data_IF_051761322796
#
_entry.id   IF_051761322796
#
_cell.length_a   1.000
_cell.length_b   1.000
_cell.length_c   1.000
_cell.angle_alpha   90.00
_cell.angle_beta   90.00
_cell.angle_gamma   90.00
#
_symmetry.space_group_name_H-M   'P 1'
#
loop_
_entity.id
_entity.type
_entity.pdbx_description
1 polymer ?
#
# COMPACT_ATOMS: atom_id res chain seq x y z
N UNK A 1 21.21 -13.73 -8.66
CA UNK A 1 20.81 -12.68 -9.39
C UNK A 1 20.78 -11.50 -8.42
N UNK A 2 20.76 -10.98 -8.52
CA UNK A 2 21.17 -9.92 -7.15
C UNK A 2 19.72 -9.29 -7.20
N UNK A 3 19.01 -9.17 -6.48
CA UNK A 3 17.51 -8.26 -6.33
C UNK A 3 18.11 -6.96 -5.50
N UNK A 4 18.12 -5.56 -5.90
CA UNK A 4 17.41 -4.58 -5.24
C UNK A 4 15.96 -3.88 -4.89
N UNK A 5 16.09 -4.47 -3.76
CA UNK A 5 14.51 -4.47 -3.58
C UNK A 5 14.18 -3.17 -2.82
N UNK A 6 13.09 -2.19 -3.26
CA UNK A 6 12.55 -0.36 -3.00
C UNK A 6 11.59 -1.50 -2.25
N UNK A 7 11.22 -0.49 -1.07
CA UNK A 7 10.09 -0.39 -0.19
C UNK A 7 9.70 0.71 0.16
N UNK A 8 8.54 1.51 -0.27
CA UNK A 8 8.07 2.50 0.42
C UNK A 8 6.49 2.07 1.46
N UNK A 9 6.41 3.10 2.35
CA UNK A 9 5.65 2.83 3.74
C UNK A 9 6.67 1.74 4.15
N UNK A 10 7.77 1.63 4.74
CA UNK A 10 8.28 1.52 5.93
C UNK A 10 7.84 1.59 7.06
N UNK A 11 7.72 2.79 7.68
CA UNK A 11 7.21 3.45 8.83
C UNK A 11 5.62 2.91 9.06
N UNK A 12 4.98 2.34 8.08
CA UNK A 12 3.70 1.79 8.49
C UNK A 12 3.56 0.43 9.03
N UNK A 13 2.49 0.08 9.84
CA UNK A 13 2.05 -1.12 9.71
C UNK A 13 2.90 -2.24 9.53
N UNK A 14 2.32 -2.30 8.01
CA UNK A 14 2.70 -4.04 7.54
C UNK A 14 4.66 -3.54 7.04
N UNK A 15 4.51 -2.40 6.95
CA UNK A 15 6.40 -1.81 5.98
C UNK A 15 7.05 -2.50 7.38
N UNK A 16 6.23 -2.40 8.62
CA UNK A 16 7.46 -2.38 9.94
C UNK A 16 7.71 -4.12 10.45
N UNK A 17 6.47 -4.68 9.58
CA UNK A 17 6.53 -6.05 9.68
C UNK A 17 7.22 -6.53 8.86
N UNK A 18 7.25 -6.26 7.92
CA UNK A 18 8.01 -6.72 6.52
C UNK A 18 9.72 -6.75 6.69
N UNK A 19 10.00 -5.50 7.49
CA UNK A 19 10.96 -5.62 7.74
C UNK A 19 11.74 -6.23 8.82
N UNK A 20 10.91 -6.14 10.01
CA UNK A 20 11.14 -6.93 11.10
C UNK A 20 11.47 -8.65 10.78
N UNK A 21 10.87 -9.08 10.02
CA UNK A 21 10.45 -10.52 9.57
C UNK A 21 11.71 -11.04 8.85
N UNK A 22 11.93 -10.28 8.03
CA UNK A 22 13.27 -9.91 6.89
C UNK A 22 14.71 -9.18 7.23
N UNK A 23 14.98 -9.97 8.13
CA UNK A 23 16.33 -8.78 8.41
C UNK A 23 17.27 -9.61 7.91
N UNK A 24 17.73 -10.22 6.89
CA UNK A 24 18.22 -10.53 6.09
C UNK A 24 18.50 -10.06 4.80
N UNK A 25 17.70 -9.45 4.34
CA UNK A 25 16.98 -8.67 3.68
C UNK A 25 17.23 -7.15 3.34
N UNK A 26 18.00 -6.32 2.67
CA UNK A 26 18.57 -4.90 3.11
C UNK A 26 17.45 -4.17 1.82
N UNK A 27 16.47 -3.96 2.32
CA UNK A 27 15.60 -3.04 1.82
C UNK A 27 15.99 -1.95 1.58
N UNK A 28 15.90 -1.23 0.49
CA UNK A 28 15.79 0.27 -0.18
C UNK A 28 14.93 1.37 0.40
N UNK A 29 14.82 1.30 1.71
CA UNK A 29 12.95 2.13 2.07
C UNK A 29 13.20 3.21 1.89
N UNK A 30 11.99 4.25 1.01
CA UNK A 30 11.91 5.45 0.62
C UNK A 30 11.54 6.26 1.57
N UNK A 31 12.18 7.07 2.04
CA UNK A 31 12.00 7.86 3.06
C UNK A 31 11.17 9.35 2.93
N UNK A 32 11.43 9.82 1.64
CA UNK A 32 10.51 10.83 1.08
C UNK A 32 8.79 11.11 0.88
N UNK A 33 8.81 11.97 0.71
CA UNK A 33 7.04 12.16 0.15
C UNK A 33 6.92 11.77 -1.18
N UNK A 34 5.84 10.57 -1.50
CA UNK A 34 5.85 9.80 -2.68
C UNK A 34 5.09 10.38 -3.74
N UNK A 35 4.63 11.59 -3.44
CA UNK A 35 4.24 13.00 -4.06
C UNK A 35 5.28 13.77 -4.73
N UNK A 36 6.09 13.92 -4.37
CA UNK A 36 7.92 14.59 -4.82
C UNK A 36 8.12 13.26 -6.04
N UNK A 37 7.98 14.07 -7.53
CA UNK A 37 7.76 12.72 -8.56
C UNK A 37 9.64 13.03 -8.70
N UNK A 38 10.49 14.14 -8.76
CA UNK A 38 11.74 13.47 -8.77
C UNK A 38 12.56 12.93 -7.57
N UNK A 39 12.14 13.08 -6.43
CA UNK A 39 12.74 12.33 -5.38
C UNK A 39 12.50 10.48 -5.83
N UNK A 40 11.01 10.16 -6.21
CA UNK A 40 11.20 8.85 -6.27
C UNK A 40 12.08 8.51 -7.47
N UNK A 41 11.88 9.04 -8.54
CA UNK A 41 12.72 9.11 -9.73
C UNK A 41 14.39 8.83 -9.31
N UNK A 42 14.57 9.37 -8.58
CA UNK A 42 16.12 9.49 -8.09
C UNK A 42 16.22 7.93 -7.12
N UNK A 43 15.07 8.10 -6.29
CA UNK A 43 15.43 6.67 -5.76
C UNK A 43 15.54 5.91 -6.23
N UNK A 44 14.46 5.28 -7.49
CA UNK A 44 14.89 3.95 -8.18
C UNK A 44 15.99 4.19 -8.74
N UNK A 45 16.15 5.21 -9.40
CA UNK A 45 17.74 4.88 -10.04
C UNK A 45 18.62 4.93 -9.35
N UNK A 46 19.16 5.52 -8.33
CA UNK A 46 20.41 6.01 -7.47
C UNK A 46 20.43 3.73 -6.72
N UNK A 47 19.86 3.39 -6.45
CA UNK A 47 19.57 2.28 -5.89
C UNK A 47 19.50 1.30 -6.63
N UNK A 48 19.64 1.50 -8.19
CA UNK A 48 19.12 0.22 -8.76
C UNK A 48 18.41 -0.56 -8.51
N UNK A 49 17.04 -0.27 -8.29
CA UNK A 49 16.00 -0.83 -7.78
C UNK A 49 15.30 -1.33 -8.99
N UNK A 50 14.56 -3.29 -9.08
CA UNK A 50 14.55 -3.96 -9.87
C UNK A 50 13.43 -4.88 -9.34
N UNK A 51 13.12 -4.66 -7.80
CA UNK A 51 11.95 -4.93 -7.24
C UNK A 51 11.32 -4.10 -6.48
N UNK A 52 10.20 -3.70 -6.25
CA UNK A 52 9.25 -2.60 -6.10
C UNK A 52 7.67 -3.29 -4.98
N UNK A 53 8.17 -2.91 -3.36
CA UNK A 53 6.65 -2.99 -2.49
C UNK A 53 6.38 -2.25 -2.18
N UNK A 54 5.30 -1.53 -3.07
CA UNK A 54 4.63 -0.45 -2.74
C UNK A 54 3.76 -0.69 -1.51
N UNK A 55 4.34 0.16 -0.60
CA UNK A 55 2.86 -0.28 0.56
C UNK A 55 2.37 1.63 1.55
N UNK A 56 2.99 2.38 0.67
CA UNK A 56 2.86 3.87 1.23
C UNK A 56 1.14 4.45 0.99
N UNK A 57 0.62 4.58 1.78
CA UNK A 57 -0.90 5.14 1.38
C UNK A 57 -1.25 6.07 2.69
N UNK A 58 -2.08 6.95 2.79
CA UNK A 58 -2.71 7.09 4.14
C UNK A 58 -3.46 6.21 4.22
N UNK A 59 -3.82 5.81 5.48
CA UNK A 59 -4.88 4.77 5.98
C UNK A 59 -5.21 5.07 7.61
N UNK A 60 -5.66 5.01 8.40
CA UNK A 60 -7.23 4.49 8.08
C UNK A 60 -7.89 5.20 7.09
N UNK A 61 -9.90 5.08 6.95
CA UNK A 61 -10.59 5.79 6.37
C UNK A 61 -11.24 6.81 7.02
N UNK A 62 -11.13 7.26 8.15
CA UNK A 62 -11.41 8.25 8.98
C UNK A 62 -9.88 9.28 9.03
N UNK A 63 -8.91 9.19 8.71
CA UNK A 63 -7.79 9.90 8.00
C UNK A 63 -7.69 9.97 6.91
N UNK A 64 -8.82 9.38 5.47
CA UNK A 64 -8.46 9.91 4.37
C UNK A 64 -9.70 10.68 4.34
N UNK A 65 -10.91 10.75 4.72
CA UNK A 65 -12.27 11.38 5.05
C UNK A 65 -11.97 13.13 5.59
N UNK A 66 -10.51 13.05 6.47
CA UNK A 66 -9.90 14.52 7.35
C UNK A 66 -9.63 15.51 5.70
N UNK A 67 -9.04 14.75 4.89
CA UNK A 67 -8.63 15.50 3.76
C UNK A 67 -8.69 14.56 3.14
N UNK A 68 -9.60 14.76 1.54
CA UNK A 68 -9.59 13.82 0.66
C UNK A 68 -8.81 14.10 -0.43
N UNK A 69 -8.44 15.11 -0.40
CA UNK A 69 -7.70 15.56 -1.52
C UNK A 69 -5.99 15.14 -1.26
N UNK A 70 -6.08 15.41 -0.18
CA UNK A 70 -4.48 15.12 0.48
C UNK A 70 -3.98 13.64 0.25
N UNK A 71 -5.46 12.35 0.70
CA UNK A 71 -5.61 11.38 0.14
C UNK A 71 -5.49 10.65 -1.29
N UNK A 72 -6.34 11.54 -2.23
CA UNK A 72 -5.87 11.72 -3.26
C UNK A 72 -4.20 11.49 -4.27
N UNK A 73 -3.84 12.67 -3.54
CA UNK A 73 -2.47 13.25 -3.96
C UNK A 73 -1.67 11.70 -3.62
N UNK A 74 -2.03 11.40 -2.29
CA UNK A 74 -0.95 10.63 -1.63
C UNK A 74 -1.14 9.22 -2.54
N UNK A 75 -2.42 8.54 -2.17
CA UNK A 75 -2.57 7.23 -2.26
C UNK A 75 -2.90 6.76 -4.19
N UNK A 76 -3.16 7.77 -4.95
CA UNK A 76 -3.59 7.77 -6.12
C UNK A 76 -1.92 8.74 -7.35
N UNK A 77 -1.64 9.80 -6.26
CA UNK A 77 -0.62 10.63 -7.76
C UNK A 77 1.07 10.18 -7.08
N UNK A 78 0.62 9.75 -5.57
CA UNK A 78 2.04 9.18 -5.17
C UNK A 78 2.38 7.66 -6.07
N UNK A 79 1.24 6.83 -5.76
CA UNK A 79 1.34 5.76 -6.46
C UNK A 79 1.60 5.86 -8.21
N UNK A 80 0.96 6.51 -8.60
CA UNK A 80 1.25 6.82 -10.00
C UNK A 80 2.80 7.18 -10.22
N UNK A 81 3.76 8.19 -9.75
CA UNK A 81 4.88 8.41 -9.87
C UNK A 81 5.79 7.09 -9.62
N UNK A 82 5.33 6.38 -8.22
CA UNK A 82 6.18 5.33 -8.20
C UNK A 82 6.50 3.84 -9.27
N UNK A 83 4.78 4.12 -10.20
CA UNK A 83 4.61 3.37 -11.65
C UNK A 83 5.48 3.85 -12.56
N UNK A 84 5.28 5.01 -12.80
CA UNK A 84 6.07 5.45 -13.92
C UNK A 84 7.61 5.52 -13.57
N UNK A 85 8.75 5.74 -12.32
CA UNK A 85 9.70 5.52 -12.49
C UNK A 85 9.74 4.02 -12.46
N UNK A 86 8.93 3.26 -12.17
CA UNK A 86 8.98 1.71 -12.64
C UNK A 86 9.33 1.52 -13.55
N UNK A 87 8.28 1.79 -14.66
CA UNK A 87 8.23 2.34 -16.03
C UNK A 87 9.94 2.34 -16.37
N UNK A 88 10.12 3.28 -16.27
CA UNK A 88 11.66 4.23 -17.07
C UNK A 88 12.68 3.33 -16.67
N UNK A 89 12.81 2.82 -15.60
CA UNK A 89 14.15 1.49 -14.73
C UNK A 89 13.53 0.34 -15.21
N UNK A 90 12.11 0.10 -16.13
CA UNK A 90 12.07 -2.07 -16.64
C UNK A 90 12.67 -2.57 -15.31
N UNK A 91 11.56 -2.03 -14.50
CA UNK A 91 12.02 -3.28 -13.34
C UNK A 91 11.37 -4.79 -13.38
N UNK A 92 11.74 -5.32 -13.12
CA UNK A 92 11.44 -6.87 -12.63
C UNK A 92 10.04 -7.32 -11.95
N UNK A 93 9.97 -6.53 -10.84
CA UNK A 93 8.79 -7.27 -10.14
C UNK A 93 8.19 -6.24 -9.18
N UNK A 94 6.70 -5.86 -9.01
CA UNK A 94 6.43 -4.95 -8.42
C UNK A 94 5.00 -5.46 -7.62
N UNK A 95 4.87 -5.13 -6.20
CA UNK A 95 3.56 -5.21 -5.39
C UNK A 95 3.22 -4.15 -4.99
N UNK A 96 1.71 -3.91 -5.62
CA UNK A 96 0.93 -2.99 -4.76
C UNK A 96 0.07 -3.23 -3.64
N UNK A 97 0.07 -2.82 -2.11
CA UNK A 97 -0.88 -2.97 -1.32
C UNK A 97 -2.15 -2.19 -1.58
N UNK A 98 -3.12 -2.97 -1.89
CA UNK A 98 -4.63 -2.50 -2.11
C UNK A 98 -5.47 -3.17 -1.07
N UNK A 99 -6.49 -2.87 -1.53
CA UNK A 99 -7.62 -3.37 0.03
C UNK A 99 -8.75 -4.12 -0.74
N UNK A 100 -9.56 -4.89 0.12
CA UNK A 100 -10.63 -5.09 0.06
C UNK A 100 -12.21 -4.16 0.11
N UNK A 101 -11.12 -3.09 0.18
CA UNK A 101 -12.46 -1.41 0.12
C UNK A 101 -12.60 -1.05 -0.95
N UNK A 102 -12.11 -1.75 -1.95
CA UNK A 102 -12.28 -1.75 -3.32
C UNK A 102 -13.69 -2.65 -3.60
N UNK A 103 -13.88 -3.48 -3.28
CA UNK A 103 -14.87 -4.55 -3.09
C UNK A 103 -16.42 -3.54 -2.57
N UNK A 104 -17.52 -3.61 -2.91
CA UNK A 104 -18.86 -3.32 -2.54
C UNK A 104 -18.82 -4.68 -1.03
N UNK A 105 -19.59 -4.04 0.20
CA UNK A 105 -19.99 -4.97 0.77
C UNK A 105 -20.79 -6.19 0.39
N UNK A 106 -20.76 -6.98 1.40
CA UNK A 106 -20.86 -8.35 0.92
C UNK A 106 -21.37 -9.26 2.21
N UNK A 107 -22.38 -9.75 2.38
CA UNK A 107 -22.52 -11.25 3.07
C UNK A 107 -22.27 -12.81 2.77
N UNK A 108 -22.14 -12.78 1.27
CA UNK A 108 -21.35 -13.54 0.55
C UNK A 108 -20.12 -13.77 0.52
N UNK A 109 -19.48 -14.87 0.28
CA UNK A 109 -17.44 -14.62 0.08
C UNK A 109 -17.24 -13.82 -0.74
N UNK A 110 -16.32 -13.22 -1.34
CA UNK A 110 -15.85 -12.18 -1.85
C UNK A 110 -14.26 -13.01 -3.07
N UNK A 111 -14.44 -13.08 -4.10
CA UNK A 111 -12.93 -13.05 -4.51
C UNK A 111 -12.57 -12.42 -5.82
N UNK A 112 -11.53 -12.58 -6.15
CA UNK A 112 -10.98 -11.42 -7.23
C UNK A 112 -11.12 -11.04 -8.42
N UNK A 113 -12.51 -12.24 -8.55
CA UNK A 113 -13.45 -11.99 -10.34
C UNK A 113 -14.40 -10.92 -9.68
N UNK A 114 -14.93 -10.56 -8.41
CA UNK A 114 -16.23 -10.02 -7.94
C UNK A 114 -16.22 -8.11 -8.05
N UNK A 115 -16.93 -7.93 -9.00
CA UNK A 115 -17.18 -6.60 -9.73
C UNK A 115 -16.67 -5.73 -8.58
N UNK A 116 -15.59 -4.81 -8.92
CA UNK A 116 -14.69 -3.60 -8.19
C UNK A 116 -16.25 -2.55 -7.77
N UNK A 117 -16.51 -2.03 -6.79
CA UNK A 117 -17.62 -1.27 -6.65
C UNK A 117 -17.45 -0.61 -5.24
N UNK A 118 -16.34 0.63 -4.76
CA UNK A 118 -15.57 0.94 -3.41
C UNK A 118 -16.84 2.13 -3.55
N UNK A 119 -17.34 2.44 -1.58
CA UNK A 119 -17.82 3.05 -1.48
C UNK A 119 -17.33 3.63 -0.25
N UNK A 120 -16.04 4.00 -0.79
CA UNK A 120 -15.31 5.31 -0.02
C UNK A 120 -14.46 5.48 -0.19
N UNK A 121 -14.29 6.65 -0.27
CA UNK A 121 -12.64 7.66 -1.06
C UNK A 121 -11.34 6.75 -0.58
N UNK A 122 -10.92 6.14 0.19
CA UNK A 122 -9.90 5.27 0.36
C UNK A 122 -9.88 4.00 -0.51
N UNK A 123 -11.05 3.13 -0.76
CA UNK A 123 -11.40 2.08 -2.30
C UNK A 123 -11.40 2.96 -2.66
N UNK A 124 -11.67 4.21 -3.18
CA UNK A 124 -11.46 4.27 -4.64
C UNK A 124 -10.21 4.94 -5.02
N UNK A 125 -9.54 5.47 -4.34
CA UNK A 125 -8.09 5.84 -4.52
C UNK A 125 -6.82 4.65 -4.55
N UNK A 126 -7.41 4.05 -4.16
CA UNK A 126 -7.12 2.50 -4.20
C UNK A 126 -7.39 1.58 -5.63
N UNK A 127 -8.71 1.71 -6.10
CA UNK A 127 -9.30 0.98 -6.91
C UNK A 127 -8.78 2.04 -8.48
N UNK A 128 -8.26 3.40 -8.11
CA UNK A 128 -7.85 4.25 -9.44
C UNK A 128 -6.36 3.59 -9.37
N UNK A 129 -5.59 3.61 -8.34
CA UNK A 129 -3.93 2.76 -8.64
C UNK A 129 -4.21 1.61 -8.98
N UNK A 130 -4.90 1.05 -9.05
CA UNK A 130 -5.01 -0.53 -9.41
C UNK A 130 -4.94 -0.25 -10.89
N UNK A 131 -5.81 0.80 -11.37
CA UNK A 131 -6.11 0.28 -12.65
C UNK A 131 -5.48 1.10 -13.57
N UNK A 132 -4.43 2.08 -12.73
CA UNK A 132 -3.39 2.63 -13.34
C UNK A 132 -2.17 1.87 -13.69
N UNK A 133 -1.60 0.79 -12.69
CA UNK A 133 -0.94 -0.24 -12.53
C UNK A 133 -0.83 -1.30 -13.29
N UNK A 134 -2.45 -1.40 -13.74
CA UNK A 134 -2.68 -2.57 -14.88
C UNK A 134 -2.88 -2.19 -16.00
N UNK A 135 -3.53 -0.58 -16.13
CA UNK A 135 -2.25 -0.30 -17.43
C UNK A 135 -1.73 0.00 -17.86
N UNK A 136 -0.89 0.72 -17.10
CA UNK A 136 0.76 0.57 -17.82
C UNK A 136 1.36 -0.74 -18.00
N UNK A 137 1.51 -1.79 -16.84
CA UNK A 137 2.19 -2.96 -16.81
C UNK A 137 2.07 -3.75 -17.95
N UNK A 138 0.57 -3.68 -18.59
CA UNK A 138 0.09 -4.98 -19.36
C UNK A 138 0.82 -5.36 -20.45
N UNK A 139 1.34 -4.16 -21.13
CA UNK A 139 2.18 -4.67 -22.51
C UNK A 139 3.42 -4.54 -22.41
N UNK A 140 4.22 -4.71 -20.81
CA UNK A 140 5.64 -4.60 -20.60
C UNK A 140 5.79 -5.93 -19.63
N UNK A 141 6.88 -6.38 -19.76
CA UNK A 141 8.10 -7.34 -18.98
C UNK A 141 7.84 -7.43 -17.82
N UNK A 142 7.28 -6.40 -16.72
CA UNK A 142 7.04 -6.32 -15.69
C UNK A 142 5.98 -7.17 -14.89
N UNK A 143 6.50 -8.16 -14.34
CA UNK A 143 5.47 -8.89 -13.34
C UNK A 143 4.73 -8.28 -12.18
N UNK A 144 3.70 -7.92 -11.65
CA UNK A 144 3.14 -7.44 -10.29
C UNK A 144 2.32 -8.20 -10.08
N UNK A 145 2.12 -7.83 -8.64
CA UNK A 145 0.96 -8.46 -7.89
C UNK A 145 0.22 -7.59 -7.24
N UNK A 146 -1.17 -7.07 -7.42
CA UNK A 146 -2.17 -6.42 -6.57
C UNK A 146 -2.72 -7.12 -5.32
N UNK A 147 -1.85 -6.79 -4.05
CA UNK A 147 -2.47 -7.46 -2.86
C UNK A 147 -3.67 -6.78 -2.33
N UNK A 148 -5.18 -7.80 -2.66
CA UNK A 148 -5.82 -6.55 -1.86
C UNK A 148 -6.09 -6.89 -0.80
N UNK A 149 -5.71 -6.39 0.38
CA UNK A 149 -5.57 -6.79 1.83
C UNK A 149 -6.64 -6.32 2.28
N UNK A 150 -7.50 -7.65 3.67
CA UNK A 150 -8.34 -7.34 4.21
C UNK A 150 -8.03 -6.83 5.27
N UNK A 151 -8.59 -7.50 6.22
CA UNK A 151 -8.76 -6.57 8.16
C UNK A 151 -6.77 -7.62 8.56
N UNK A 152 -6.00 -6.30 9.15
CA UNK A 152 -4.50 -7.17 9.69
C UNK A 152 -5.06 -7.02 11.01
N UNK A 153 -4.23 -7.01 11.63
CA UNK A 153 -4.06 -7.39 13.46
C UNK A 153 -2.73 -7.70 13.72
N UNK A 154 -1.79 -7.04 14.43
CA UNK A 154 -0.94 -7.23 15.16
C UNK A 154 -0.54 -6.78 16.37
N UNK A 155 0.43 -7.07 17.09
CA UNK A 155 0.80 -6.45 18.58
C UNK A 155 0.68 -4.97 18.79
N UNK A 156 1.55 -4.48 17.85
CA UNK A 156 1.95 -3.22 17.68
C UNK A 156 0.46 -2.38 17.00
N UNK A 157 -0.44 -2.57 16.21
CA UNK A 157 -1.19 -1.81 15.88
C UNK A 157 -2.16 -0.47 16.41
N UNK A 158 -2.13 0.52 16.42
CA UNK A 158 -2.38 1.42 17.02
C UNK A 158 -3.84 1.40 17.28
N UNK A 159 -4.27 2.13 18.65
CA UNK A 159 -5.81 2.01 19.13
C UNK A 159 -7.06 2.56 18.77
N UNK A 160 -7.17 2.86 17.51
CA UNK A 160 -7.85 3.27 16.46
C UNK A 160 -8.36 2.30 15.49
N UNK A 161 -7.78 0.90 15.56
CA UNK A 161 -8.14 -0.02 15.01
C UNK A 161 -9.18 -1.01 15.46
N UNK A 162 -9.97 -1.86 14.85
CA UNK A 162 -10.74 -1.97 15.60
C UNK A 162 -10.34 -3.13 16.56
N UNK A 163 -9.32 -4.04 16.53
CA UNK A 163 -8.90 -5.38 17.58
C UNK A 163 -8.18 -4.62 18.60
N UNK A 164 -7.19 -3.64 18.48
CA UNK A 164 -7.06 -2.97 19.63
C UNK A 164 -7.68 -2.09 20.77
N UNK A 165 -8.99 -1.52 19.80
CA UNK A 165 -9.64 -0.78 20.59
C UNK A 165 -10.93 -1.39 21.37
N UNK A 166 -11.17 -3.16 20.59
CA UNK A 166 -12.06 -3.94 21.56
C UNK A 166 -11.01 -4.48 22.71
N UNK A 167 -9.87 -4.89 22.32
CA UNK A 167 -9.02 -5.31 23.51
C UNK A 167 -9.03 -4.32 24.83
N UNK A 168 -9.24 -2.97 24.31
CA UNK A 168 -8.80 -1.66 25.09
C UNK A 168 -10.20 -1.72 26.22
N UNK A 169 -11.61 -1.81 25.34
CA UNK A 169 -13.16 -1.53 25.90
C UNK A 169 -12.52 -2.95 26.99
N UNK A 170 -12.77 -4.14 26.34
CA UNK A 170 -13.11 -5.11 27.32
C UNK A 170 -11.75 -4.92 28.63
N UNK A 171 -10.71 -4.73 28.51
CA UNK A 171 -9.93 -4.49 29.51
C UNK A 171 -9.91 -2.86 30.48
N UNK A 172 -11.33 -2.03 30.18
CA UNK A 172 -11.70 -1.36 30.87
C UNK A 172 -13.02 -1.88 31.77
N UNK A 173 -13.77 -2.67 31.16
CA UNK A 173 -15.09 -3.39 31.40
C UNK A 173 -14.95 -4.38 32.79
N UNK A 174 -13.30 -5.11 32.67
CA UNK A 174 -13.07 -5.57 33.68
C UNK A 174 -12.64 -5.37 34.85
N UNK A 175 -12.42 -3.97 35.14
CA UNK A 175 -11.59 -2.96 35.69
C UNK A 175 -12.79 -2.47 36.97
N UNK A 176 -14.20 -2.84 36.51
CA UNK A 176 -15.30 -2.10 36.94
C UNK A 176 -16.22 -3.56 37.74
#
# INVERSE_FOLDING_TARGET
>A
MNYSIGLTGSTGSLGKIILKNNRNIKFKCFKEDIRNRSAVFNWVRKNKINVVFHLAAIVPIKEVNKNILKAKKVNFLGTKNIVDACLEKKIKWFFFSSTSHVYNSSHKKISEKNQKKPISYYGLTKLKAENYIIKKFKNTEIKYCIGRIFSTTNKNQKKNYLVPDLKYKIKKAKKK
#
